data_IF_216645233835
#
_entry.id   IF_216645233835
#
_cell.length_a   1.000
_cell.length_b   1.000
_cell.length_c   1.000
_cell.angle_alpha   90.00
_cell.angle_beta   90.00
_cell.angle_gamma   90.00
#
_symmetry.space_group_name_H-M   'P 1'
#
loop_
_entity.id
_entity.type
_entity.pdbx_description
1 polymer ?
#
# COMPACT_ATOMS: atom_id res chain seq x y z
N UNK A 1 47.15 -19.18 -24.38
CA UNK A 1 45.80 -19.58 -24.09
C UNK A 1 45.54 -19.14 -22.60
N UNK A 2 44.43 -18.40 -22.56
CA UNK A 2 42.89 -18.02 -21.48
C UNK A 2 42.94 -19.14 -20.88
N UNK A 3 42.08 -19.58 -19.64
CA UNK A 3 41.30 -18.32 -19.02
C UNK A 3 41.48 -18.75 -17.64
N UNK A 4 41.23 -18.11 -16.43
CA UNK A 4 41.22 -18.30 -15.09
C UNK A 4 39.70 -17.32 -14.90
N UNK A 5 38.69 -18.09 -14.34
CA UNK A 5 37.70 -17.06 -13.61
C UNK A 5 36.97 -18.26 -12.46
N UNK A 6 36.98 -17.46 -11.30
CA UNK A 6 36.65 -18.16 -10.16
C UNK A 6 35.10 -17.95 -10.01
N UNK A 7 34.22 -19.36 -9.72
CA UNK A 7 33.16 -18.94 -9.80
C UNK A 7 32.59 -18.62 -8.25
N UNK A 8 32.21 -17.60 -8.14
CA UNK A 8 31.54 -17.09 -6.87
C UNK A 8 29.69 -16.61 -6.99
N UNK A 9 28.97 -18.17 -7.29
CA UNK A 9 27.72 -17.60 -7.08
C UNK A 9 27.34 -18.38 -5.87
N UNK A 10 26.77 -17.11 -4.92
CA UNK A 10 26.40 -17.16 -3.50
C UNK A 10 24.94 -17.30 -3.28
N UNK A 11 24.25 -18.41 -3.36
CA UNK A 11 22.82 -18.38 -3.65
C UNK A 11 22.49 -17.39 -2.33
N UNK A 12 21.68 -16.15 -3.05
CA UNK A 12 20.93 -15.53 -2.07
C UNK A 12 19.79 -16.15 -2.08
N UNK A 13 19.10 -16.09 -0.82
CA UNK A 13 17.42 -16.10 -0.41
C UNK A 13 16.91 -15.41 -0.17
N UNK A 14 15.86 -15.33 -1.75
CA UNK A 14 14.20 -14.63 -1.46
C UNK A 14 14.25 -13.22 -0.12
N UNK A 15 14.83 -12.41 -1.70
CA UNK A 15 14.95 -10.53 -1.01
C UNK A 15 14.29 -10.13 -2.43
N UNK A 16 13.73 -9.34 -2.91
CA UNK A 16 12.92 -9.02 -3.94
C UNK A 16 14.56 -8.22 -4.42
N UNK A 17 14.93 -8.82 -5.27
CA UNK A 17 16.59 -8.43 -5.58
C UNK A 17 16.27 -7.23 -7.08
N UNK A 18 17.00 -6.22 -6.66
CA UNK A 18 17.03 -5.14 -7.79
C UNK A 18 18.44 -5.92 -7.66
N UNK A 19 18.36 -6.58 -8.89
CA UNK A 19 19.70 -7.13 -9.48
C UNK A 19 20.32 -5.82 -9.84
N UNK A 20 21.26 -5.41 -9.55
CA UNK A 20 22.30 -4.64 -9.58
C UNK A 20 23.28 -5.44 -10.42
N UNK A 21 23.68 -5.34 -11.62
CA UNK A 21 24.51 -6.10 -11.84
C UNK A 21 25.63 -4.83 -12.49
N UNK A 22 26.76 -4.94 -12.08
CA UNK A 22 27.95 -3.81 -12.73
C UNK A 22 28.59 -4.83 -13.36
N UNK A 23 28.87 -4.35 -14.75
CA UNK A 23 29.30 -4.88 -16.21
C UNK A 23 30.87 -4.35 -16.50
N UNK A 24 32.28 -4.23 -15.88
CA UNK A 24 32.83 -3.44 -16.38
C UNK A 24 33.55 -4.24 -18.09
N UNK A 25 33.16 -3.36 -18.95
CA UNK A 25 34.22 -3.32 -20.61
C UNK A 25 34.47 -2.17 -20.90
N UNK A 26 36.07 -2.12 -21.69
CA UNK A 26 36.73 -1.54 -21.86
C UNK A 26 36.61 -1.42 -23.69
N UNK A 27 36.12 -0.21 -24.29
CA UNK A 27 35.63 -0.08 -25.91
C UNK A 27 36.63 1.01 -26.81
N UNK A 28 37.08 0.73 -27.68
CA UNK A 28 37.59 1.89 -28.75
C UNK A 28 36.77 3.15 -28.72
N UNK A 29 37.36 3.93 -29.07
CA UNK A 29 36.59 5.34 -29.67
C UNK A 29 36.01 4.83 -31.03
N UNK A 30 34.82 5.49 -31.13
CA UNK A 30 34.28 6.71 -32.63
C UNK A 30 32.92 7.21 -32.65
N UNK A 31 33.20 8.75 -32.70
CA UNK A 31 31.82 9.57 -33.21
C UNK A 31 31.95 10.74 -32.34
N UNK A 32 32.23 11.95 -33.30
CA UNK A 32 32.27 13.24 -32.88
C UNK A 32 30.85 14.00 -32.45
N UNK A 33 29.82 13.23 -32.19
CA UNK A 33 28.69 13.80 -31.00
C UNK A 33 29.22 14.12 -29.93
N UNK A 34 27.92 15.60 -29.78
CA UNK A 34 28.15 16.29 -28.42
C UNK A 34 27.66 14.88 -26.98
N UNK A 35 28.90 14.14 -26.24
CA UNK A 35 28.54 13.23 -25.09
C UNK A 35 27.60 13.33 -24.60
N UNK A 36 27.11 12.33 -24.00
CA UNK A 36 26.29 12.67 -22.72
C UNK A 36 27.43 12.24 -21.62
N UNK A 37 27.00 13.74 -21.13
CA UNK A 37 27.57 14.21 -19.65
C UNK A 37 27.04 13.82 -18.79
N UNK A 38 27.49 12.70 -18.01
CA UNK A 38 27.12 11.51 -16.96
C UNK A 38 26.87 12.95 -15.43
N UNK A 39 25.65 13.30 -14.93
CA UNK A 39 25.27 13.97 -14.06
C UNK A 39 24.50 12.90 -12.94
N UNK A 40 25.00 12.36 -12.01
CA UNK A 40 24.65 11.18 -11.19
C UNK A 40 23.38 12.28 -10.57
N UNK A 41 22.41 11.64 -10.73
CA UNK A 41 21.34 12.29 -9.18
C UNK A 41 20.41 11.55 -8.36
N UNK A 42 21.36 10.37 -8.31
CA UNK A 42 20.94 9.17 -6.96
C UNK A 42 22.38 8.72 -7.32
N UNK A 43 22.17 7.61 -6.28
CA UNK A 43 23.32 6.45 -6.08
C UNK A 43 22.51 5.24 -6.15
N UNK A 44 23.41 4.06 -6.15
CA UNK A 44 23.70 2.72 -6.12
C UNK A 44 23.04 2.40 -4.57
N UNK A 45 23.72 2.69 -3.74
CA UNK A 45 23.09 2.70 -2.70
C UNK A 45 21.44 3.00 -2.01
N UNK A 46 21.33 4.17 -2.42
CA UNK A 46 19.72 5.08 -2.49
C UNK A 46 18.71 3.95 -3.64
N UNK A 47 19.23 3.09 -4.83
CA UNK A 47 18.49 2.07 -5.15
C UNK A 47 17.92 0.70 -4.46
N UNK A 48 19.06 0.43 -3.37
CA UNK A 48 19.07 -0.55 -2.97
C UNK A 48 18.78 -0.43 -1.80
N UNK A 49 18.53 0.27 -0.85
CA UNK A 49 17.95 1.06 0.43
C UNK A 49 16.78 0.62 0.52
N UNK A 50 16.54 0.66 1.67
CA UNK A 50 14.66 0.81 2.20
C UNK A 50 14.72 2.01 1.56
N UNK A 51 13.14 2.21 1.03
CA UNK A 51 12.36 3.38 0.53
C UNK A 51 11.03 3.48 1.05
N UNK A 52 10.76 2.32 2.04
CA UNK A 52 9.54 2.53 2.69
C UNK A 52 9.25 3.30 3.75
N UNK A 53 8.14 3.26 4.17
CA UNK A 53 8.32 3.67 5.90
C UNK A 53 8.25 2.54 7.20
N UNK A 54 8.29 0.91 6.53
CA UNK A 54 8.79 0.21 7.25
C UNK A 54 9.96 0.67 7.57
N UNK A 55 9.80 0.12 9.17
CA UNK A 55 11.54 0.27 9.87
C UNK A 55 12.37 -0.94 9.13
N UNK A 56 13.63 0.06 9.70
CA UNK A 56 15.08 -0.71 9.07
C UNK A 56 15.44 -2.13 9.65
N UNK A 57 14.77 -2.16 11.09
CA UNK A 57 14.88 -3.21 11.99
C UNK A 57 13.84 -4.08 11.94
N UNK A 58 12.28 -3.84 10.89
CA UNK A 58 11.61 -4.51 10.36
C UNK A 58 12.22 -5.88 9.48
N UNK A 59 12.33 -6.78 9.41
CA UNK A 59 12.86 -8.26 8.14
C UNK A 59 11.77 -8.54 7.73
N UNK A 60 11.52 -9.70 7.35
CA UNK A 60 10.43 -11.23 6.74
C UNK A 60 9.72 -11.49 8.20
N UNK A 61 8.50 -11.73 7.30
CA UNK A 61 7.84 -12.19 8.93
C UNK A 61 7.07 -13.66 7.78
N UNK A 62 6.51 -15.08 8.70
CA UNK A 62 6.02 -16.18 8.25
C UNK A 62 4.66 -15.70 7.58
N UNK A 63 3.95 -14.69 7.36
CA UNK A 63 2.71 -14.75 6.79
C UNK A 63 2.80 -13.80 5.84
N UNK A 64 4.31 -13.50 5.04
CA UNK A 64 4.64 -12.94 3.82
C UNK A 64 4.82 -11.23 4.01
N UNK A 65 5.01 -10.76 4.52
CA UNK A 65 5.82 -10.04 5.23
C UNK A 65 6.79 -9.44 4.51
N UNK A 66 7.80 -8.62 3.60
CA UNK A 66 8.71 -8.48 3.07
C UNK A 66 9.63 -8.39 3.87
N UNK A 67 9.45 -7.06 5.16
CA UNK A 67 10.33 -6.25 5.54
C UNK A 67 10.81 -5.00 4.68
N UNK A 68 11.76 -3.73 5.34
CA UNK A 68 12.10 -3.33 4.98
C UNK A 68 13.09 -2.70 3.52
N UNK A 69 12.35 -2.51 1.95
CA UNK A 69 12.96 -2.86 1.41
C UNK A 69 13.32 -1.47 -0.08
N UNK A 70 13.65 -1.96 -1.09
CA UNK A 70 12.97 -1.23 -1.95
C UNK A 70 12.38 -1.47 -2.81
N UNK A 71 11.09 -0.54 -2.73
CA UNK A 71 9.64 -0.69 -3.44
C UNK A 71 9.60 0.41 -4.29
N UNK A 72 8.91 -0.01 -5.26
CA UNK A 72 8.12 0.99 -6.56
C UNK A 72 7.88 2.00 -5.81
N UNK A 73 7.23 3.38 -6.77
CA UNK A 73 6.50 4.45 -6.67
C UNK A 73 5.44 4.53 -7.74
N UNK A 74 5.94 3.40 -7.91
CA UNK A 74 4.47 3.68 -9.13
C UNK A 74 3.35 4.09 -8.27
N UNK A 75 2.17 4.77 -9.22
CA UNK A 75 0.80 5.38 -8.60
C UNK A 75 0.44 4.48 -8.78
N UNK A 76 -0.65 3.86 -7.50
CA UNK A 76 -1.42 2.79 -7.15
C UNK A 76 -3.20 3.18 -8.19
N UNK A 77 -3.08 4.31 -8.80
CA UNK A 77 -4.48 4.64 -8.96
C UNK A 77 -3.53 4.03 -11.11
N UNK A 78 -2.36 3.17 -11.72
CA UNK A 78 -2.46 3.12 -12.40
C UNK A 78 -3.11 1.55 -12.36
N UNK A 79 -3.24 0.92 -11.69
CA UNK A 79 -4.07 -0.11 -11.44
C UNK A 79 -5.72 -0.39 -11.59
N UNK A 80 -6.04 0.85 -11.41
CA UNK A 80 -7.07 1.18 -11.94
C UNK A 80 -7.60 1.54 -13.35
N UNK A 81 -9.12 0.87 -13.52
CA UNK A 81 -9.37 1.45 -15.20
C UNK A 81 -9.32 2.86 -15.59
N UNK A 82 -8.99 2.97 -16.83
CA UNK A 82 -8.52 4.12 -17.52
C UNK A 82 -9.65 5.44 -17.76
N UNK A 83 -9.34 6.80 -16.97
CA UNK A 83 -9.86 7.63 -17.04
C UNK A 83 -10.83 7.80 -15.53
N UNK A 84 -10.20 6.81 -14.35
CA UNK A 84 -10.29 6.92 -12.90
C UNK A 84 -10.58 7.67 -12.20
N UNK A 85 -11.15 8.44 -11.53
CA UNK A 85 -10.97 9.84 -10.60
C UNK A 85 -11.50 8.91 -9.35
N UNK A 86 -11.57 8.01 -9.04
CA UNK A 86 -11.60 6.85 -7.75
C UNK A 86 -10.73 7.27 -6.79
N UNK A 87 -10.81 7.86 -5.35
CA UNK A 87 -9.88 8.14 -4.68
C UNK A 87 -9.50 6.56 -3.88
N UNK A 88 -8.14 7.03 -3.59
CA UNK A 88 -7.63 5.78 -2.81
C UNK A 88 -7.39 6.07 -1.09
N UNK A 89 -7.23 5.03 -0.44
CA UNK A 89 -7.27 5.23 0.81
C UNK A 89 -6.82 4.36 1.82
N UNK A 90 -5.45 4.28 2.45
CA UNK A 90 -5.16 3.15 3.17
C UNK A 90 -5.61 3.33 4.18
N UNK A 91 -5.69 1.84 4.83
CA UNK A 91 -6.30 1.34 6.27
C UNK A 91 -5.43 1.38 7.44
N UNK A 92 -5.43 1.74 8.12
CA UNK A 92 -4.38 2.23 9.21
C UNK A 92 -4.58 1.55 10.63
N UNK A 93 -3.29 0.78 10.98
CA UNK A 93 -3.73 0.19 12.34
C UNK A 93 -2.71 0.72 13.39
N UNK A 94 -3.26 1.48 14.26
CA UNK A 94 -2.67 2.70 14.92
C UNK A 94 -1.99 2.03 16.44
N UNK A 95 -1.49 0.83 16.81
CA UNK A 95 -1.57 -0.14 17.49
C UNK A 95 0.12 -0.33 17.71
N UNK A 96 0.93 0.23 16.78
CA UNK A 96 2.15 -0.24 16.70
C UNK A 96 3.31 0.43 17.70
N UNK A 97 4.11 -0.52 18.50
CA UNK A 97 4.65 0.14 19.57
C UNK A 97 3.87 -0.02 21.21
N UNK A 98 2.75 -0.77 21.25
CA UNK A 98 1.72 -1.49 22.14
C UNK A 98 1.83 -2.74 22.88
N UNK A 99 2.76 -3.11 23.43
CA UNK A 99 3.29 -4.20 24.02
C UNK A 99 1.86 -5.42 23.63
N UNK A 100 0.56 -5.27 23.60
CA UNK A 100 -0.50 -6.58 23.38
C UNK A 100 -0.30 -6.71 21.99
N UNK A 101 0.65 -6.17 21.04
CA UNK A 101 0.97 -6.27 19.48
C UNK A 101 2.69 -6.73 19.00
N UNK A 102 2.88 -7.85 18.42
CA UNK A 102 4.10 -8.01 17.64
C UNK A 102 4.81 -6.46 17.51
N UNK A 103 6.58 -6.96 17.57
CA UNK A 103 6.99 -6.07 17.14
C UNK A 103 7.10 -5.43 15.81
N UNK A 104 6.54 -4.29 14.98
CA UNK A 104 6.76 -3.78 13.77
C UNK A 104 8.23 -2.90 13.39
N UNK A 105 8.65 -2.66 14.41
CA UNK A 105 10.03 -2.23 14.35
C UNK A 105 9.80 -0.67 14.51
N UNK A 106 8.86 -0.06 14.81
CA UNK A 106 8.58 1.35 15.55
C UNK A 106 7.20 1.65 16.59
N UNK A 107 7.57 3.13 16.45
CA UNK A 107 6.16 3.33 17.45
C UNK A 107 5.40 4.43 16.75
N UNK A 108 3.63 4.00 17.10
CA UNK A 108 3.04 4.51 16.15
C UNK A 108 2.89 6.26 16.90
N UNK A 109 3.50 6.57 17.81
CA UNK A 109 3.46 7.86 18.38
C UNK A 109 4.79 8.84 17.82
N UNK A 110 5.81 7.98 16.91
CA UNK A 110 6.68 8.66 16.87
C UNK A 110 6.49 9.61 15.61
N UNK A 111 6.60 10.74 15.76
CA UNK A 111 6.21 11.78 14.78
C UNK A 111 7.17 11.60 13.20
N UNK A 112 8.43 11.25 13.65
CA UNK A 112 9.20 10.80 11.89
C UNK A 112 8.68 9.73 11.54
N UNK A 113 7.94 8.52 12.43
CA UNK A 113 7.73 7.64 11.80
C UNK A 113 6.09 7.77 10.96
N UNK A 114 5.57 8.97 11.72
CA UNK A 114 3.85 8.99 11.05
C UNK A 114 4.27 9.97 9.81
N UNK A 115 4.90 10.78 10.00
CA UNK A 115 5.65 11.50 8.96
C UNK A 115 6.21 10.76 7.61
N UNK A 116 6.84 9.79 8.01
CA UNK A 116 7.14 8.88 6.93
C UNK A 116 6.57 8.29 6.27
N UNK A 117 5.19 7.91 7.05
CA UNK A 117 3.88 6.58 6.65
C UNK A 117 3.45 7.58 5.62
N UNK A 118 2.91 8.59 6.08
CA UNK A 118 2.18 10.17 5.10
C UNK A 118 2.69 9.87 4.14
N UNK A 119 4.39 10.57 3.74
CA UNK A 119 4.77 10.65 2.93
C UNK A 119 5.24 9.61 1.95
N UNK A 120 5.40 8.17 2.53
CA UNK A 120 5.20 7.04 1.41
C UNK A 120 4.22 7.01 0.95
N UNK A 121 3.21 6.79 1.97
CA UNK A 121 1.36 6.89 0.87
C UNK A 121 1.38 7.63 -0.28
N UNK A 122 1.62 9.05 0.22
CA UNK A 122 1.66 10.16 -0.92
C UNK A 122 2.33 9.61 -1.83
N UNK A 123 3.31 9.40 -1.92
CA UNK A 123 4.82 8.87 -2.98
C UNK A 123 4.06 7.63 -4.09
N UNK A 124 3.18 7.23 -3.56
CA UNK A 124 2.59 5.59 -3.73
C UNK A 124 1.20 6.03 -4.42
N UNK A 125 0.57 7.40 -4.58
CA UNK A 125 -0.46 7.94 -4.99
C UNK A 125 -1.56 7.51 -3.95
N UNK A 126 -1.64 7.30 -2.64
CA UNK A 126 -2.66 7.39 -2.00
C UNK A 126 -3.34 8.60 -1.53
N UNK A 127 -4.44 8.75 -1.61
CA UNK A 127 -5.28 10.19 -1.33
C UNK A 127 -5.33 10.31 0.17
N UNK A 128 -5.06 9.02 1.16
CA UNK A 128 -5.95 9.06 2.06
C UNK A 128 -5.95 8.15 2.87
N UNK A 129 -6.04 8.11 4.56
CA UNK A 129 -6.39 7.41 5.83
C UNK A 129 -7.49 7.03 6.19
N UNK A 130 -7.72 5.36 6.26
CA UNK A 130 -8.88 4.98 7.35
C UNK A 130 -7.93 5.23 8.34
N UNK A 131 -8.56 5.49 9.86
CA UNK A 131 -7.68 5.11 10.86
C UNK A 131 -9.05 4.18 11.25
N UNK A 132 -8.31 2.93 11.97
CA UNK A 132 -9.19 2.20 12.86
C UNK A 132 -9.10 2.42 14.45
N UNK A 133 -9.80 3.07 14.87
CA UNK A 133 -10.33 3.87 16.21
C UNK A 133 -10.78 2.70 16.95
N UNK A 134 -10.05 2.46 18.45
CA UNK A 134 -10.21 1.56 19.32
C UNK A 134 -11.16 2.32 20.70
N UNK A 135 -11.84 3.91 20.43
CA UNK A 135 -12.13 4.51 21.33
C UNK A 135 -11.20 5.47 22.05
N UNK A 136 -11.78 6.58 22.65
CA UNK A 136 -10.92 7.64 23.60
C UNK A 136 -10.41 7.49 24.88
N UNK A 137 -10.46 5.75 25.06
CA UNK A 137 -10.15 5.44 26.50
C UNK A 137 -9.16 4.49 26.25
N UNK A 138 -8.71 3.90 24.91
CA UNK A 138 -7.91 2.94 24.65
C UNK A 138 -6.59 4.12 24.20
N UNK A 139 -5.73 4.37 25.50
CA UNK A 139 -5.47 5.96 25.38
C UNK A 139 -3.98 5.75 23.87
N UNK A 140 -3.30 4.56 24.32
CA UNK A 140 -2.23 4.46 23.06
C UNK A 140 -2.88 4.02 21.98
N UNK A 141 -3.94 3.83 21.15
CA UNK A 141 -4.20 4.02 19.65
C UNK A 141 -5.18 5.30 19.31
N UNK A 142 -5.83 6.21 20.47
CA UNK A 142 -6.21 7.33 20.51
C UNK A 142 -5.56 8.48 20.43
N UNK A 143 -3.98 8.16 21.49
CA UNK A 143 -3.02 8.90 20.72
C UNK A 143 -2.43 9.13 19.93
N UNK A 144 -2.17 7.63 19.04
CA UNK A 144 -1.62 7.53 17.31
C UNK A 144 -2.50 8.30 17.05
N UNK A 145 -3.93 8.00 16.52
CA UNK A 145 -4.82 9.14 15.78
C UNK A 145 -4.68 10.38 15.93
N UNK A 146 -4.91 10.93 17.17
CA UNK A 146 -4.77 12.19 17.50
C UNK A 146 -2.92 12.86 16.74
N UNK A 147 -2.20 12.00 16.87
CA UNK A 147 -0.82 12.30 16.32
C UNK A 147 -0.90 12.55 14.89
N UNK A 148 -1.51 10.88 14.32
CA UNK A 148 -2.04 10.87 12.68
C UNK A 148 -2.76 12.13 12.19
N UNK A 149 -3.46 12.32 12.39
CA UNK A 149 -4.24 13.79 11.99
C UNK A 149 -3.59 15.17 11.93
N UNK A 150 -2.57 15.38 13.19
CA UNK A 150 -2.07 16.47 13.45
C UNK A 150 -0.98 16.36 12.24
N UNK A 151 -0.58 15.47 11.58
CA UNK A 151 0.88 15.30 10.71
C UNK A 151 -0.44 15.25 9.63
N UNK A 152 -1.17 14.64 9.15
CA UNK A 152 -2.32 14.66 8.00
C UNK A 152 -2.44 15.95 7.40
N UNK A 153 -3.12 17.10 8.60
CA UNK A 153 -3.26 18.40 8.41
C UNK A 153 -1.79 19.31 7.40
N UNK A 154 -1.12 18.91 7.44
CA UNK A 154 0.55 19.28 7.25
C UNK A 154 0.86 18.86 5.47
N UNK A 155 -0.37 17.94 5.09
CA UNK A 155 -0.24 17.48 3.44
C UNK A 155 -1.91 17.77 3.09
N UNK A 156 -1.81 18.81 2.49
CA UNK A 156 -2.96 19.23 1.25
C UNK A 156 -3.29 18.37 0.35
N UNK A 157 -4.63 17.96 0.96
CA UNK A 157 -5.02 17.14 -0.10
C UNK A 157 -5.32 15.63 -0.28
N UNK A 158 -4.24 15.52 1.07
CA UNK A 158 -4.04 13.93 1.78
C UNK A 158 -5.33 13.87 3.07
N UNK A 159 -6.22 13.07 3.00
CA UNK A 159 -7.66 13.02 3.22
C UNK A 159 -7.85 11.98 4.72
N UNK A 160 -8.02 12.47 5.54
CA UNK A 160 -8.47 10.77 6.74
C UNK A 160 -9.75 10.45 7.16
N UNK A 161 -10.24 9.54 7.56
CA UNK A 161 -11.57 9.20 8.08
C UNK A 161 -11.31 8.22 9.58
N UNK A 162 -12.39 8.27 10.53
CA UNK A 162 -12.05 7.30 11.19
C UNK A 162 -13.33 6.49 11.54
N UNK A 163 -12.51 5.04 11.34
CA UNK A 163 -13.00 3.74 11.77
C UNK A 163 -13.20 3.81 13.33
N UNK A 164 -14.74 3.06 13.13
CA UNK A 164 -15.03 3.08 15.11
C UNK A 164 -14.97 1.51 15.29
N UNK A 165 -14.04 0.83 15.72
CA UNK A 165 -13.96 -0.67 15.62
C UNK A 165 -15.08 -0.97 17.18
N UNK A 166 -15.22 -2.25 17.17
CA UNK A 166 -15.96 -2.70 18.15
C UNK A 166 -15.19 -2.73 19.27
N UNK A 167 -14.15 -2.68 19.47
CA UNK A 167 -13.01 -2.45 20.35
C UNK A 167 -13.56 -1.04 21.24
N UNK A 168 -13.55 -0.17 20.30
CA UNK A 168 -14.35 1.57 20.86
C UNK A 168 -15.94 1.19 22.35
N UNK A 169 -16.21 -0.47 21.44
CA UNK A 169 -17.30 -0.40 22.48
C UNK A 169 -16.63 -1.54 23.73
N UNK A 170 -16.21 -2.22 23.62
CA UNK A 170 -15.57 -3.24 24.15
C UNK A 170 -14.64 -2.89 25.10
N UNK A 171 -13.39 -2.01 24.92
CA UNK A 171 -11.90 -1.89 25.38
C UNK A 171 -11.87 0.02 26.17
N UNK A 172 -13.06 0.26 25.39
CA UNK A 172 -12.75 1.89 25.41
C UNK A 172 -14.73 2.14 26.19
N UNK A 173 -14.96 1.38 26.75
CA UNK A 173 -15.92 1.96 27.19
C UNK A 173 -16.32 2.43 28.65
N UNK A 174 -17.05 3.75 28.94
CA UNK A 174 -17.44 3.92 30.56
C UNK A 174 -17.75 2.57 31.66
N UNK A 175 -17.70 2.86 32.76
CA UNK A 175 -17.90 1.86 33.81
C UNK A 175 -19.27 2.01 34.09
N UNK A 176 -20.07 0.20 33.80
CA UNK A 176 -21.33 0.29 33.84
C UNK A 176 -22.27 0.79 32.55
N UNK A 177 -21.34 0.95 31.62
CA UNK A 177 -22.23 1.07 30.52
C UNK A 177 -22.66 0.36 29.67
N UNK A 178 -23.98 0.41 29.12
CA UNK A 178 -24.39 -0.05 27.73
C UNK A 178 -23.72 -0.28 26.67
N UNK A 179 -23.12 -1.08 25.60
CA UNK A 179 -22.95 -1.29 24.45
C UNK A 179 -23.36 -0.08 23.56
N UNK A 180 -25.00 0.37 24.06
CA UNK A 180 -25.58 1.78 23.29
C UNK A 180 -24.72 3.04 23.64
N UNK A 181 -24.97 3.09 24.88
CA UNK A 181 -24.31 3.93 26.01
C UNK A 181 -22.76 4.18 25.63
N UNK A 182 -21.91 3.11 25.29
CA UNK A 182 -20.59 3.83 24.97
C UNK A 182 -20.35 4.09 23.70
N UNK A 183 -21.35 3.41 22.31
CA UNK A 183 -21.15 4.19 21.46
C UNK A 183 -21.61 5.32 21.22
N UNK A 184 -23.03 5.60 21.91
CA UNK A 184 -22.85 7.30 21.88
C UNK A 184 -22.17 8.16 22.38
N UNK A 185 -21.05 7.44 23.71
CA UNK A 185 -20.01 8.38 23.75
C UNK A 185 -19.01 8.23 22.95
N UNK A 186 -18.66 7.63 22.17
CA UNK A 186 -17.55 7.28 21.19
C UNK A 186 -17.78 8.36 19.86
N UNK A 187 -18.82 8.42 19.44
CA UNK A 187 -19.10 8.85 18.53
C UNK A 187 -19.23 10.78 18.71
N UNK A 188 -19.93 11.10 19.72
CA UNK A 188 -19.39 12.35 20.35
C UNK A 188 -18.32 12.75 20.56
N UNK A 189 -17.20 11.65 20.58
CA UNK A 189 -16.26 12.16 21.01
C UNK A 189 -15.53 12.46 19.36
N UNK A 190 -15.61 11.36 18.69
CA UNK A 190 -15.21 11.44 17.22
C UNK A 190 -15.47 12.31 16.48
N UNK A 191 -16.59 13.04 16.47
CA UNK A 191 -17.20 14.57 15.90
C UNK A 191 -16.44 15.40 16.98
N UNK A 192 -16.69 16.09 18.29
CA UNK A 192 -15.66 16.66 18.94
C UNK A 192 -13.87 17.12 18.62
N UNK A 193 -13.37 15.70 18.38
CA UNK A 193 -12.43 15.55 18.38
C UNK A 193 -11.23 15.60 16.83
N UNK A 194 -12.66 14.95 16.06
CA UNK A 194 -11.50 14.73 14.43
C UNK A 194 -12.43 15.34 13.32
N UNK A 195 -13.96 15.71 13.53
CA UNK A 195 -14.91 15.85 11.97
C UNK A 195 -14.86 17.10 11.85
N UNK A 196 -13.77 18.16 12.41
CA UNK A 196 -13.97 19.87 12.69
C UNK A 196 -12.82 19.91 11.95
N UNK A 197 -11.43 19.11 11.16
CA UNK A 197 -10.40 18.71 10.51
C UNK A 197 -11.38 19.52 8.81
N UNK A 198 -10.38 20.42 8.47
CA UNK A 198 -10.38 20.58 6.76
C UNK A 198 -10.08 19.15 5.88
N UNK A 199 -9.06 18.97 6.41
CA UNK A 199 -8.81 17.39 5.75
C UNK A 199 -9.29 15.95 6.19
N UNK A 200 -10.27 16.12 6.79
CA UNK A 200 -11.26 14.71 6.95
C UNK A 200 -12.23 14.65 5.80
N UNK A 201 -12.49 13.31 5.72
CA UNK A 201 -13.21 12.94 4.50
C UNK A 201 -14.68 12.90 4.84
N UNK A 202 -14.88 13.83 3.39
CA UNK A 202 -16.51 14.19 3.83
C UNK A 202 -17.17 13.65 2.29
N UNK A 203 -18.68 13.39 2.41
CA UNK A 203 -18.98 13.33 1.33
C UNK A 203 -20.65 14.16 1.59
N UNK A 204 -20.84 14.75 0.23
CA UNK A 204 -21.83 15.54 -0.02
C UNK A 204 -21.73 16.76 1.79
N UNK A 205 -21.22 17.44 1.90
CA UNK A 205 -20.30 17.80 3.34
C UNK A 205 -20.70 17.16 4.45
N UNK A 206 -21.08 15.97 4.50
CA UNK A 206 -21.53 14.91 6.36
C UNK A 206 -19.78 14.44 6.67
N UNK A 207 -19.10 14.53 7.28
CA UNK A 207 -18.09 13.56 7.60
C UNK A 207 -18.48 11.88 7.60
N UNK A 208 -17.14 11.46 6.97
CA UNK A 208 -17.63 9.99 6.72
C UNK A 208 -17.00 9.47 7.96
N UNK A 209 -18.08 8.56 8.48
CA UNK A 209 -17.49 7.20 9.67
C UNK A 209 -17.99 6.13 9.35
N UNK A 210 -16.85 5.55 9.08
CA UNK A 210 -16.75 3.77 8.72
C UNK A 210 -17.29 3.23 10.27
N UNK A 211 -17.23 1.86 10.32
CA UNK A 211 -17.51 1.21 11.40
C UNK A 211 -16.99 -0.57 11.62
N UNK A 212 -16.20 -0.96 12.18
CA UNK A 212 -15.89 -2.40 12.39
C UNK A 212 -16.44 -3.26 13.00
N UNK A 213 -17.20 -4.47 12.70
CA UNK A 213 -17.40 -5.34 13.30
C UNK A 213 -18.99 -5.17 14.39
N UNK A 214 -19.30 -3.53 14.68
CA UNK A 214 -20.06 -3.57 15.88
C UNK A 214 -21.34 -4.30 15.67
N UNK A 215 -22.07 -3.71 14.38
CA UNK A 215 -23.83 -4.96 13.98
C UNK A 215 -23.04 -6.06 14.44
N UNK A 216 -22.33 -6.54 13.62
CA UNK A 216 -21.91 -8.19 14.69
C UNK A 216 -22.16 -8.68 15.40
N UNK A 217 -21.16 -7.74 15.95
CA UNK A 217 -20.82 -7.74 17.55
C UNK A 217 -22.08 -7.67 18.69
N UNK A 218 -22.88 -6.45 18.15
CA UNK A 218 -23.95 -5.56 18.96
C UNK A 218 -25.24 -5.46 18.03
N UNK A 219 -25.52 -6.64 17.94
CA UNK A 219 -27.23 -7.09 17.07
C UNK A 219 -28.72 -6.08 17.72
N UNK A 220 -28.23 -5.80 19.28
CA UNK A 220 -29.35 -4.68 19.08
C UNK A 220 -28.99 -3.09 19.21
N UNK A 221 -28.01 -2.76 18.60
CA UNK A 221 -27.30 -1.30 18.27
C UNK A 221 -28.32 -0.58 17.76
N UNK A 222 -28.61 0.73 18.06
CA UNK A 222 -29.25 1.58 17.73
C UNK A 222 -28.44 2.57 17.07
N UNK A 223 -27.82 3.04 15.79
CA UNK A 223 -27.41 3.99 15.20
C UNK A 223 -27.70 5.42 15.31
N UNK A 224 -29.42 5.04 15.31
CA UNK A 224 -29.66 6.64 15.09
C UNK A 224 -29.72 7.19 16.43
N UNK A 225 -29.51 6.63 17.33
CA UNK A 225 -29.64 6.72 18.96
C UNK A 225 -28.11 7.33 19.46
N UNK A 226 -27.18 6.70 18.53
CA UNK A 226 -25.65 6.70 18.51
C UNK A 226 -25.19 8.29 17.79
N UNK A 227 -25.97 8.49 17.01
CA UNK A 227 -25.95 9.97 16.58
C UNK A 227 -26.71 10.70 16.55
N UNK A 228 -28.04 10.50 17.39
CA UNK A 228 -29.09 11.72 17.72
C UNK A 228 -28.26 12.87 18.19
N UNK A 229 -27.42 13.46 19.31
CA UNK A 229 -27.34 14.29 19.78
C UNK A 229 -25.47 15.20 19.03
N UNK A 230 -25.66 14.14 17.68
CA UNK A 230 -24.67 15.11 16.91
C UNK A 230 -24.54 16.50 16.53
N UNK A 231 -24.09 17.34 16.44
CA UNK A 231 -24.34 18.63 15.93
C UNK A 231 -24.22 18.68 14.43
N UNK A 232 -23.33 17.71 13.70
CA UNK A 232 -23.39 16.98 12.10
C UNK A 232 -23.06 15.98 12.36
N UNK A 233 -24.27 15.38 11.31
CA UNK A 233 -24.48 14.20 11.11
C UNK A 233 -23.78 13.14 10.32
N UNK A 234 -23.15 12.03 10.67
CA UNK A 234 -22.06 11.72 9.70
C UNK A 234 -22.71 10.58 8.67
N UNK A 235 -21.72 10.82 7.64
CA UNK A 235 -22.29 9.90 6.37
C UNK A 235 -21.36 8.54 7.32
N UNK A 236 -22.27 7.38 7.76
CA UNK A 236 -22.08 6.07 8.13
C UNK A 236 -22.12 5.22 6.60
N UNK A 237 -20.72 4.61 7.18
CA UNK A 237 -20.71 3.94 6.10
C UNK A 237 -20.39 2.32 6.63
N UNK A 238 -20.89 1.38 5.89
CA UNK A 238 -21.05 -0.06 6.65
C UNK A 238 -20.69 -1.13 6.43
N UNK A 239 -20.30 -2.20 6.74
CA UNK A 239 -19.00 -3.19 6.79
C UNK A 239 -19.65 -3.84 5.81
N UNK A 240 -19.29 -4.72 4.31
CA UNK A 240 -19.92 -5.69 3.08
C UNK A 240 -21.31 -5.28 2.64
N UNK A 241 -21.82 -6.13 1.70
CA UNK A 241 -22.64 -5.81 1.04
C UNK A 241 -23.76 -5.52 1.56
N UNK A 242 -24.26 -6.33 2.85
CA UNK A 242 -25.17 -6.46 3.50
C UNK A 242 -25.08 -4.13 4.27
N UNK A 243 -24.24 -3.98 4.18
CA UNK A 243 -24.32 -2.25 4.59
C UNK A 243 -24.85 -1.78 3.65
N UNK A 244 -24.97 -2.18 2.25
CA UNK A 244 -25.73 -1.03 1.48
C UNK A 244 -26.99 -0.95 1.72
N UNK A 245 -28.22 -2.41 2.25
CA UNK A 245 -29.16 -2.40 3.21
C UNK A 245 -29.44 -1.49 4.46
N UNK A 246 -28.69 -1.06 5.10
CA UNK A 246 -28.58 -0.55 6.62
C UNK A 246 -29.62 0.73 6.23
N UNK A 247 -30.47 1.00 6.97
CA UNK A 247 -31.73 2.13 6.98
C UNK A 247 -30.86 3.46 7.19
N UNK A 248 -29.93 3.41 7.68
CA UNK A 248 -28.71 4.86 8.02
C UNK A 248 -27.65 4.85 7.29
N UNK A 249 -27.34 3.51 6.23
CA UNK A 249 -26.24 3.86 5.42
C UNK A 249 -26.42 5.05 4.40
N UNK A 250 -24.96 5.33 4.22
CA UNK A 250 -24.94 6.77 3.11
C UNK A 250 -24.05 5.43 1.88
N UNK A 251 -23.53 4.38 1.99
CA UNK A 251 -22.57 3.52 1.96
C UNK A 251 -21.84 2.45 2.31
N UNK A 252 -21.47 1.42 1.40
CA UNK A 252 -20.75 0.10 2.27
C UNK A 252 -19.28 0.16 1.71
N UNK A 253 -18.88 -0.68 2.54
CA UNK A 253 -17.24 -0.92 2.02
C UNK A 253 -16.81 -2.48 2.07
N UNK A 254 -15.79 -2.86 0.68
CA UNK A 254 -15.91 -3.82 1.44
C UNK A 254 -14.10 -3.96 2.10
N UNK A 255 -14.06 -5.27 2.54
CA UNK A 255 -12.67 -5.58 3.37
C UNK A 255 -12.35 -7.00 2.97
N UNK A 256 -11.26 -7.05 3.28
CA UNK A 256 -10.70 -8.97 2.94
C UNK A 256 -11.53 -9.89 4.09
N UNK A 257 -11.86 -11.02 2.66
CA UNK A 257 -12.64 -11.99 3.24
C UNK A 257 -11.63 -13.21 2.43
N UNK A 258 -10.60 -13.75 3.83
CA UNK A 258 -9.66 -14.81 3.38
C UNK A 258 -10.81 -16.00 2.87
N UNK A 259 -9.84 -16.70 2.17
CA UNK A 259 -10.51 -17.66 0.93
C UNK A 259 -9.28 -18.32 0.17
N UNK A 260 -9.19 -19.73 0.35
CA UNK A 260 -8.11 -20.42 0.08
C UNK A 260 -8.63 -20.90 -1.48
N UNK A 261 -9.65 -20.81 -1.53
CA UNK A 261 -10.31 -21.42 -3.03
C UNK A 261 -9.77 -20.56 -4.11
N UNK A 262 -10.60 -18.93 -3.56
CA UNK A 262 -11.19 -18.16 -4.77
C UNK A 262 -10.24 -16.65 -4.32
N UNK A 263 -9.39 -16.45 -3.37
CA UNK A 263 -9.24 -15.21 -3.35
C UNK A 263 -9.83 -14.22 -2.75
N UNK A 264 -11.24 -14.55 -2.24
CA UNK A 264 -12.19 -13.56 -1.47
C UNK A 264 -13.04 -12.83 -3.36
N UNK A 265 -12.21 -12.93 -4.55
CA UNK A 265 -13.17 -12.75 -5.50
C UNK A 265 -14.47 -12.85 -5.37
N UNK A 266 -15.07 -14.15 -5.50
CA UNK A 266 -16.55 -14.64 -5.18
C UNK A 266 -17.16 -13.46 -3.93
N UNK A 267 -16.73 -13.35 -3.01
CA UNK A 267 -16.80 -11.82 -2.09
C UNK A 267 -17.34 -10.41 -2.86
N UNK A 268 -16.06 -9.93 -3.31
CA UNK A 268 -15.34 -8.86 -4.17
C UNK A 268 -16.67 -8.70 -5.13
N UNK A 269 -17.01 -9.85 -5.97
CA UNK A 269 -17.65 -9.64 -7.05
C UNK A 269 -19.17 -9.24 -6.90
N UNK A 270 -20.42 -10.01 -5.80
CA UNK A 270 -21.02 -9.97 -4.82
C UNK A 270 -21.14 -8.39 -4.23
N UNK A 271 -19.90 -7.62 -3.56
CA UNK A 271 -19.74 -6.72 -3.01
C UNK A 271 -20.55 -5.10 -4.12
N UNK A 272 -19.64 -5.57 -5.41
CA UNK A 272 -19.73 -4.64 -6.76
C UNK A 272 -21.45 -4.88 -7.40
N UNK A 273 -21.74 -5.85 -7.13
CA UNK A 273 -22.95 -6.34 -7.67
C UNK A 273 -24.41 -4.97 -7.19
N UNK A 274 -23.62 -5.36 -5.44
CA UNK A 274 -24.40 -5.04 -4.94
C UNK A 274 -24.33 -3.57 -4.64
N UNK A 275 -23.35 -2.62 -4.85
CA UNK A 275 -22.84 -1.32 -5.05
C UNK A 275 -23.41 -0.80 -6.07
N UNK A 276 -23.66 -1.77 -6.89
CA UNK A 276 -24.42 -1.25 -8.99
C UNK A 276 -25.57 -1.15 -8.57
N UNK A 277 -26.39 -2.04 -7.87
CA UNK A 277 -27.80 -1.79 -7.20
C UNK A 277 -28.15 -0.85 -6.32
N UNK A 278 -27.11 0.01 -6.00
CA UNK A 278 -27.48 0.76 -4.77
C UNK A 278 -26.63 2.24 -5.28
N UNK A 279 -26.88 2.89 -6.31
CA UNK A 279 -26.08 3.15 -7.18
C UNK A 279 -26.41 5.22 -6.18
N UNK A 280 -27.36 5.53 -5.29
CA UNK A 280 -26.96 6.87 -4.77
C UNK A 280 -26.19 6.38 -3.24
N UNK A 281 -25.98 5.35 -2.44
CA UNK A 281 -25.11 4.97 -1.80
C UNK A 281 -23.45 5.03 -2.24
N UNK A 282 -22.14 5.21 -1.27
CA UNK A 282 -21.29 5.11 -1.71
C UNK A 282 -20.55 3.14 -1.61
N UNK A 283 -20.00 3.45 -2.97
CA UNK A 283 -19.30 1.74 -2.90
C UNK A 283 -18.06 2.26 -2.71
N UNK A 284 -17.29 1.79 -1.47
CA UNK A 284 -15.66 1.67 -1.36
C UNK A 284 -15.19 0.47 -1.48
N UNK A 285 -14.68 -0.02 -2.28
CA UNK A 285 -14.05 -1.35 -3.20
C UNK A 285 -13.05 -1.45 -2.23
N UNK A 286 -12.28 -2.73 -2.14
CA UNK A 286 -11.17 -3.10 -1.16
C UNK A 286 -10.24 -3.77 -2.18
N UNK A 287 -8.49 -3.28 -2.21
CA UNK A 287 -7.41 -4.33 -2.85
C UNK A 287 -6.67 -4.65 -1.88
N UNK A 288 -6.34 -5.65 -1.98
CA UNK A 288 -5.44 -6.40 -0.43
C UNK A 288 -4.28 -7.74 -1.52
N UNK A 289 -3.04 -7.40 -0.37
CA UNK A 289 -2.34 -8.23 -1.19
C UNK A 289 -1.89 -9.98 -0.74
N UNK A 290 -2.70 -10.17 -0.11
CA UNK A 290 -3.37 -11.82 0.84
C UNK A 290 -3.73 -11.67 2.05
N UNK A 291 -3.50 -12.63 2.72
CA UNK A 291 -3.66 -12.40 4.18
C UNK A 291 -3.50 -13.78 4.96
N UNK A 292 -2.84 -13.62 5.90
CA UNK A 292 -2.14 -14.58 6.80
C UNK A 292 -2.10 -14.15 8.34
N UNK A 293 -2.91 -14.39 9.19
CA UNK A 293 -3.62 -14.10 10.42
C UNK A 293 -2.83 -15.35 11.37
N UNK A 294 -1.77 -16.26 11.01
CA UNK A 294 -1.32 -17.01 12.12
C UNK A 294 -0.24 -15.99 13.22
N UNK A 295 -0.07 -15.00 12.44
CA UNK A 295 0.74 -14.64 13.50
C UNK A 295 -0.31 -13.31 14.64
N UNK A 296 -1.26 -13.08 14.53
CA UNK A 296 -2.13 -12.28 15.12
C UNK A 296 -2.91 -13.47 16.11
N UNK A 297 -2.52 -12.71 17.34
CA UNK A 297 -2.59 -13.47 18.77
C UNK A 297 -4.37 -13.44 18.73
N UNK A 298 -5.82 -12.87 17.93
CA UNK A 298 -6.94 -13.35 17.48
C UNK A 298 -7.18 -14.24 16.50
N UNK A 299 -6.63 -14.32 15.78
CA UNK A 299 -6.20 -15.03 14.19
C UNK A 299 -7.26 -16.14 14.59
N UNK A 300 -7.29 -17.10 13.65
CA UNK A 300 -8.39 -18.07 13.30
C UNK A 300 -6.93 -19.56 12.08
N UNK A 301 -5.84 -18.93 12.16
CA UNK A 301 -5.08 -19.87 11.20
C UNK A 301 -5.36 -19.64 10.05
N UNK A 302 -6.24 -18.74 9.39
CA UNK A 302 -6.42 -18.18 7.97
C UNK A 302 -5.76 -17.82 7.24
N UNK A 303 -5.50 -18.34 6.23
CA UNK A 303 -4.51 -18.02 5.27
C UNK A 303 -4.68 -17.83 3.44
N UNK A 304 -4.53 -16.96 2.53
CA UNK A 304 -4.62 -16.57 1.62
C UNK A 304 -3.55 -15.95 0.81
N UNK A 305 -3.14 -16.96 -0.14
CA UNK A 305 -2.10 -16.54 -0.42
C UNK A 305 -1.78 -15.58 -1.59
N UNK A 306 -0.43 -14.67 -1.35
CA UNK A 306 -0.51 -13.27 -2.04
C UNK A 306 0.37 -13.16 -3.51
N UNK A 307 0.30 -15.07 -4.04
CA UNK A 307 0.68 -15.47 -4.94
C UNK A 307 1.58 -14.58 -5.97
N UNK A 308 2.77 -13.70 -5.41
CA UNK A 308 3.95 -13.29 -6.30
C UNK A 308 3.25 -12.16 -6.63
N UNK A 309 2.26 -11.46 -6.08
CA UNK A 309 1.48 -10.16 -5.81
C UNK A 309 0.02 -10.15 -7.18
N UNK A 310 0.34 -11.39 -7.50
CA UNK A 310 -1.07 -11.71 -8.56
C UNK A 310 -2.57 -11.47 -7.75
N UNK A 311 -2.73 -11.76 -6.02
CA UNK A 311 -3.94 -11.27 -5.42
C UNK A 311 -3.72 -10.36 -5.59
N UNK A 312 -2.72 -9.27 -5.26
CA UNK A 312 -2.92 -7.62 -5.57
C UNK A 312 -3.39 -7.34 -6.66
N UNK A 313 -2.68 -7.85 -7.75
CA UNK A 313 -3.65 -7.27 -9.16
C UNK A 313 -5.07 -8.15 -9.51
N UNK A 314 -4.94 -9.28 -9.03
CA UNK A 314 -6.94 -9.55 -9.21
C UNK A 314 -7.58 -8.92 -8.59
N UNK A 315 -7.04 -8.45 -7.08
CA UNK A 315 -8.26 -6.84 -6.51
C UNK A 315 -8.70 -6.08 -7.08
N UNK A 316 -7.81 -5.73 -7.90
CA UNK A 316 -7.91 -4.06 -8.89
C UNK A 316 -8.44 -4.78 -9.85
N UNK A 317 -8.13 -5.92 -10.51
CA UNK A 317 -8.81 -6.03 -11.59
C UNK A 317 -10.74 -6.65 -11.45
N UNK A 318 -10.50 -6.88 -10.35
CA UNK A 318 -12.21 -7.25 -9.70
C UNK A 318 -12.80 -5.94 -10.07
N UNK A 319 -12.22 -4.88 -9.30
CA UNK A 319 -12.74 -3.65 -9.23
C UNK A 319 -12.98 -2.93 -10.62
N UNK A 320 -12.01 -2.98 -11.74
CA UNK A 320 -11.89 -2.63 -13.14
C UNK A 320 -12.94 -3.31 -13.96
N UNK A 321 -13.54 -4.51 -13.31
CA UNK A 321 -14.46 -5.57 -14.33
C UNK A 321 -16.10 -5.09 -13.75
N UNK A 322 -16.60 -3.93 -13.04
CA UNK A 322 -17.32 -3.93 -12.47
C UNK A 322 -17.86 -2.10 -12.73
N UNK A 323 -16.28 -1.31 -12.91
CA UNK A 323 -16.42 0.05 -12.66
C UNK A 323 -15.50 0.63 -13.93
N UNK A 324 -15.59 1.52 -14.29
CA UNK A 324 -15.41 2.35 -15.81
C UNK A 324 -15.78 4.12 -16.05
N UNK A 325 -14.73 4.50 -16.93
CA UNK A 325 -15.09 6.05 -17.42
C UNK A 325 -16.81 6.22 -17.04
N UNK A 326 -17.66 5.35 -17.56
CA UNK A 326 -18.72 6.15 -17.11
C UNK A 326 -19.75 5.58 -16.19
N UNK A 327 -19.01 4.51 -14.70
CA UNK A 327 -19.16 4.27 -14.03
C UNK A 327 -18.24 4.22 -13.00
N UNK A 328 -17.68 5.57 -12.27
CA UNK A 328 -16.64 5.31 -11.41
C UNK A 328 -16.79 4.94 -10.01
N UNK A 329 -16.09 3.75 -9.62
CA UNK A 329 -15.83 2.94 -8.04
C UNK A 329 -16.10 4.59 -7.02
N UNK A 330 -16.51 4.69 -6.26
CA UNK A 330 -16.46 6.17 -5.53
C UNK A 330 -15.28 6.45 -4.67
N UNK A 331 -14.90 4.99 -4.29
CA UNK A 331 -13.30 5.61 -3.29
C UNK A 331 -13.22 3.90 -3.63
N UNK A 332 -11.88 3.36 -3.34
CA UNK A 332 -11.31 2.06 -2.78
C UNK A 332 -10.60 2.26 -1.79
N UNK A 333 -10.35 1.23 -1.08
CA UNK A 333 -9.47 1.24 0.66
C UNK A 333 -8.34 0.12 0.61
N UNK A 334 -7.15 0.01 0.31
CA UNK A 334 -6.03 -0.55 0.63
C UNK A 334 -6.22 -1.67 1.94
N UNK A 335 -6.36 -2.28 1.97
CA UNK A 335 -6.38 -3.92 3.13
C UNK A 335 -5.01 -4.42 3.66
N UNK A 336 -3.73 -3.32 4.15
CA UNK A 336 -4.01 -2.21 5.11
C UNK A 336 -2.67 -1.69 4.71
N UNK A 337 -2.59 -0.65 5.43
CA UNK A 337 -0.94 0.05 5.10
C UNK A 337 -0.35 -1.07 5.91
N UNK A 338 -0.43 -1.56 7.56
CA UNK A 338 0.34 -1.57 7.98
C UNK A 338 -0.19 -2.84 9.00
N UNK A 339 -0.90 -3.67 8.80
CA UNK A 339 -1.16 -4.84 9.48
C UNK A 339 -0.12 -5.83 9.39
N UNK A 340 0.39 -5.65 10.50
CA UNK A 340 1.65 -7.08 10.07
C UNK A 340 1.21 -8.30 10.76
N UNK A 341 0.07 -8.32 11.46
CA UNK A 341 -0.21 -9.62 12.55
C UNK A 341 -1.00 -10.33 11.27
N UNK A 342 -1.68 -9.56 10.41
CA UNK A 342 -2.58 -10.52 9.38
C UNK A 342 -2.31 -10.88 7.97
N UNK A 343 -0.78 -9.93 7.95
CA UNK A 343 0.10 -9.77 6.51
C UNK A 343 -0.70 -9.61 5.27
N UNK A 344 -1.73 -8.06 6.15
CA UNK A 344 -2.06 -7.54 4.72
C UNK A 344 -1.24 -6.43 4.67
N UNK A 345 -0.28 -5.85 5.19
CA UNK A 345 0.86 -4.43 5.41
C UNK A 345 0.88 -4.38 3.89
N UNK A 346 0.90 -3.16 2.87
CA UNK A 346 1.43 -2.95 2.14
C UNK A 346 2.81 -2.09 2.66
N UNK A 347 3.03 -1.21 3.87
CA UNK A 347 4.21 -0.55 4.11
C UNK A 347 5.35 -1.33 3.57
N UNK A 348 5.53 -2.53 3.74
CA UNK A 348 7.04 -2.68 2.96
C UNK A 348 6.86 -3.43 1.51
N UNK A 349 5.94 -3.20 1.22
CA UNK A 349 5.59 -3.73 -0.68
C UNK A 349 5.29 -4.84 -0.50
N UNK A 350 5.14 -5.18 -1.76
CA UNK A 350 4.23 -6.34 -2.49
C UNK A 350 5.47 -7.28 -3.21
N UNK A 351 5.35 -8.49 -2.90
CA UNK A 351 6.58 -9.32 -3.04
C UNK A 351 5.83 -9.87 -4.93
N UNK A 352 6.65 -9.80 -5.62
CA UNK A 352 6.40 -9.89 -7.09
C UNK A 352 7.68 -10.94 -7.26
N UNK A 353 8.05 -11.82 -6.48
CA UNK A 353 9.21 -13.19 -6.91
C UNK A 353 9.85 -13.10 -8.00
N UNK A 354 9.88 -11.77 -8.64
CA UNK A 354 11.13 -11.86 -9.73
C UNK A 354 12.51 -11.61 -9.55
N UNK A 355 13.04 -12.17 -10.89
CA UNK A 355 14.37 -11.84 -10.68
C UNK A 355 14.42 -11.61 -12.25
N UNK A 356 15.65 -10.63 -12.37
CA UNK A 356 16.00 -9.93 -13.24
C UNK A 356 17.79 -10.83 -14.03
N UNK A 357 17.84 -11.15 -14.84
CA UNK A 357 19.45 -11.82 -15.06
C UNK A 357 19.69 -10.87 -16.49
N UNK A 358 20.26 -10.32 -16.55
CA UNK A 358 20.85 -9.32 -17.36
C UNK A 358 22.02 -10.26 -18.05
N UNK A 359 22.47 -9.78 -19.17
CA UNK A 359 23.67 -9.95 -19.85
C UNK A 359 23.99 -8.94 -21.25
N UNK A 360 25.50 -8.62 -21.46
CA UNK A 360 26.25 -7.54 -22.10
C UNK A 360 26.55 -8.28 -23.42
N UNK A 361 26.26 -8.38 -24.74
CA UNK A 361 26.51 -9.14 -26.22
C UNK A 361 26.66 -7.84 -26.81
N UNK A 362 27.95 -7.15 -26.87
CA UNK A 362 28.51 -6.10 -27.22
C UNK A 362 27.88 -4.82 -26.78
N UNK A 363 27.08 -4.27 -27.98
CA UNK A 363 26.49 -3.18 -27.68
C UNK A 363 24.98 -2.95 -26.89
N UNK A 364 24.90 -4.45 -26.73
CA UNK A 364 23.40 -4.71 -26.46
C UNK A 364 23.27 -5.23 -25.12
N UNK A 365 22.77 -4.50 -24.19
CA UNK A 365 22.42 -4.86 -22.88
C UNK A 365 21.24 -6.21 -23.19
N UNK A 366 20.93 -7.25 -22.47
CA UNK A 366 19.73 -8.49 -22.85
C UNK A 366 19.91 -8.76 -21.13
N UNK A 367 18.12 -8.91 -21.09
CA UNK A 367 17.60 -9.35 -20.15
C UNK A 367 16.55 -10.13 -20.20
N UNK A 368 16.67 -11.16 -19.23
CA UNK A 368 15.60 -11.99 -18.88
C UNK A 368 15.05 -11.96 -17.73
N UNK A 369 13.78 -12.98 -17.35
CA UNK A 369 12.95 -12.27 -16.15
C UNK A 369 12.36 -13.73 -16.04
N UNK A 370 12.34 -14.08 -14.45
CA UNK A 370 11.61 -15.36 -13.49
C UNK A 370 11.25 -15.15 -13.17
N UNK A 371 9.50 -15.21 -12.58
CA UNK A 371 8.76 -15.04 -11.75
C UNK A 371 7.39 -14.11 -12.55
N UNK A 372 6.13 -13.24 -11.63
CA UNK A 372 5.34 -13.18 -12.06
C UNK A 372 5.34 -11.75 -13.35
N UNK A 373 6.12 -11.68 -14.44
CA UNK A 373 6.15 -10.95 -15.42
C UNK A 373 4.79 -9.14 -15.78
N UNK A 374 3.58 -10.06 -15.52
CA UNK A 374 2.47 -8.95 -15.41
C UNK A 374 2.44 -8.08 -14.06
N UNK A 375 3.51 -8.31 -13.14
CA UNK A 375 3.24 -7.25 -11.93
C UNK A 375 4.84 -5.94 -12.24
N UNK A 376 4.89 -6.22 -13.71
CA UNK A 376 5.84 -5.11 -13.65
C UNK A 376 5.29 -4.06 -15.10
N UNK A 377 6.06 -2.94 -14.38
CA UNK A 377 5.24 -1.57 -14.85
C UNK A 377 6.04 -1.13 -16.48
N UNK A 378 7.63 -0.74 -15.43
CA UNK A 378 8.42 -0.70 -16.77
C UNK A 378 9.60 -1.38 -16.03
N UNK A 379 11.02 -1.07 -16.71
CA UNK A 379 12.39 -0.51 -16.27
C UNK A 379 12.81 0.86 -16.15
N UNK A 380 13.97 1.04 -15.22
CA UNK A 380 14.55 1.86 -15.38
C UNK A 380 15.96 1.22 -15.65
N UNK A 381 16.55 2.08 -16.86
CA UNK A 381 18.45 2.18 -16.48
C UNK A 381 19.16 3.17 -16.43
N UNK A 382 19.91 2.38 -15.40
CA UNK A 382 21.11 3.75 -15.45
C UNK A 382 22.37 3.29 -15.43
N UNK A 383 22.83 4.54 -15.41
CA UNK A 383 24.66 4.18 -16.23
C UNK A 383 25.60 5.50 -14.83
N UNK A 384 26.90 5.14 -14.83
CA UNK A 384 27.47 5.27 -14.05
C UNK A 384 28.61 5.78 -14.56
N UNK A 385 30.06 6.51 -13.83
CA UNK A 385 31.21 6.49 -14.08
C UNK A 385 32.04 5.44 -13.40
N UNK A 386 31.58 5.36 -12.12
CA UNK A 386 32.39 4.61 -10.74
C UNK A 386 31.45 3.54 -10.26
N UNK A 387 30.11 3.05 -10.95
CA UNK A 387 29.42 2.44 -10.05
C UNK A 387 28.68 2.29 -8.91
N UNK A 388 28.94 3.38 -8.35
CA UNK A 388 28.38 3.96 -7.55
C UNK A 388 27.23 5.29 -7.32
N UNK A 389 27.51 6.07 -8.55
CA UNK A 389 26.93 7.51 -8.65
C UNK A 389 25.99 7.08 -10.13
N UNK A 390 24.73 7.18 -9.41
CA UNK A 390 24.16 6.38 -10.93
C UNK A 390 23.03 7.81 -11.47
N UNK A 391 23.06 7.83 -13.17
CA UNK A 391 21.82 8.70 -13.47
C UNK A 391 21.50 7.83 -14.48
N UNK A 392 19.30 8.27 -14.15
CA UNK A 392 19.18 7.57 -14.99
C UNK A 392 19.39 7.81 -16.69
N UNK A 393 19.14 7.01 -17.40
CA UNK A 393 20.00 6.53 -18.91
C UNK A 393 18.43 6.79 -19.60
N UNK A 394 17.56 6.15 -19.25
CA UNK A 394 16.06 5.69 -20.14
C UNK A 394 15.65 5.07 -19.14
N UNK A 395 13.96 4.86 -19.49
CA UNK A 395 13.21 4.05 -19.07
C UNK A 395 12.55 3.02 -20.27
N UNK A 396 12.30 1.72 -20.16
CA UNK A 396 11.25 1.02 -20.76
C UNK A 396 10.22 0.33 -20.33
N UNK A 397 9.43 -0.19 -21.69
CA UNK A 397 8.21 -0.90 -21.04
C UNK A 397 8.36 -2.04 -20.08
N UNK A 398 7.36 -2.71 -20.23
CA UNK A 398 7.71 -3.86 -19.49
C UNK A 398 7.70 -4.98 -20.52
N UNK A 399 8.00 -5.10 -21.45
CA UNK A 399 7.68 -6.26 -22.60
C UNK A 399 9.45 -6.05 -23.48
N UNK A 400 10.17 -4.85 -22.88
CA UNK A 400 11.22 -4.54 -23.23
C UNK A 400 12.12 -5.95 -22.98
N UNK A 401 12.85 -6.53 -23.60
CA UNK A 401 14.16 -7.03 -23.35
C UNK A 401 15.70 -6.99 -23.75
N UNK A 402 15.79 -5.82 -24.51
CA UNK A 402 16.99 -5.13 -24.61
C UNK A 402 17.57 -4.13 -24.85
N UNK A 403 18.46 -3.11 -24.91
CA UNK A 403 18.78 -1.79 -25.10
C UNK A 403 19.75 -1.89 -25.72
N UNK A 404 20.19 -0.89 -26.87
CA UNK A 404 21.33 -1.22 -27.89
C UNK A 404 22.16 0.37 -27.39
N UNK A 405 23.37 0.19 -26.54
CA UNK A 405 24.24 0.82 -25.91
C UNK A 405 24.44 2.25 -27.00
N UNK A 406 24.69 1.70 -28.39
CA UNK A 406 25.31 2.81 -29.65
C UNK A 406 23.72 3.55 -29.82
N UNK A 407 22.66 3.61 -29.41
CA UNK A 407 21.97 4.64 -29.48
C UNK A 407 22.17 5.74 -28.40
N UNK A 408 22.52 5.37 -27.74
CA UNK A 408 23.33 7.00 -26.60
C UNK A 408 24.68 7.01 -26.87
N UNK A 409 25.20 8.17 -27.10
CA UNK A 409 26.53 8.75 -27.66
C UNK A 409 27.10 9.05 -26.48
N UNK A 410 27.90 7.92 -25.43
CA UNK A 410 28.27 7.24 -24.66
C UNK A 410 29.76 7.48 -24.47
N UNK A 411 30.25 8.72 -23.85
CA UNK A 411 32.09 9.06 -23.96
C UNK A 411 33.11 8.00 -23.48
N UNK A 412 33.83 7.35 -24.44
CA UNK A 412 35.18 6.55 -24.03
C UNK A 412 35.53 6.63 -22.55
N UNK A 413 35.30 6.85 -21.72
CA UNK A 413 35.55 6.91 -20.26
C UNK A 413 34.51 6.36 -19.18
N UNK A 414 33.21 6.37 -19.58
CA UNK A 414 32.46 6.14 -18.68
C UNK A 414 32.34 4.25 -18.53
N UNK A 415 32.94 3.89 -17.19
CA UNK A 415 33.18 2.94 -17.03
C UNK A 415 31.46 2.34 -16.48
N UNK A 416 31.17 1.29 -17.03
CA UNK A 416 29.71 1.13 -16.87
C UNK A 416 29.07 -0.17 -16.03
N UNK A 417 28.87 0.91 -14.85
CA UNK A 417 27.84 0.69 -13.71
C UNK A 417 26.87 0.78 -14.37
N UNK A 418 26.38 -0.60 -14.52
CA UNK A 418 24.59 -1.38 -15.67
C UNK A 418 23.46 -1.56 -14.79
N UNK A 419 22.71 -0.86 -13.67
CA UNK A 419 22.20 -1.78 -13.09
C UNK A 419 20.54 -1.26 -14.36
N UNK A 420 19.71 -2.13 -14.38
CA UNK A 420 18.69 -2.99 -14.71
C UNK A 420 17.26 -2.73 -13.27
N UNK A 421 17.04 -1.95 -12.91
CA UNK A 421 16.04 -1.88 -11.86
C UNK A 421 14.20 -1.79 -12.67
N UNK A 422 14.11 -3.47 -12.20
CA UNK A 422 12.42 -3.12 -12.45
C UNK A 422 11.44 -2.62 -11.49
N UNK A 423 10.95 -1.53 -12.26
CA UNK A 423 9.41 -1.01 -11.41
C UNK A 423 8.26 -1.78 -11.66
N UNK A 424 7.75 -2.05 -10.18
CA UNK A 424 6.33 -3.23 -9.97
C UNK A 424 5.53 -2.13 -9.37
N UNK A 425 3.78 -2.74 -9.48
CA UNK A 425 2.73 -2.19 -9.30
C UNK A 425 2.61 -1.68 -7.68
N UNK A 426 3.46 -1.84 -6.91
CA UNK A 426 3.32 -1.42 -5.53
C UNK A 426 4.46 -1.54 -4.45
#
# INVERSE_FOLDING_TARGET
>A
MHQGRMDLIRKVSSEALVMAMVLAIFWPQLSAGQKVKIKPTTTLQEQLSNNTSAADRFRNSSNGNMGSTHVSKVNVHSLLYSGATTRVYAHLMPWWGDPRHIDAGYNSHDPEQIRRQIEDMISRGIDGVIIDWYGFRDLFTNETALRFVKEVERHPGFTFAIMVDKGAIKLSSCEGCSPQQALSEQMRYAERTFTSSQSYLRVDGRPVITNFDIDHHFPGIEWQRAIADLASPPALIFEDADGFSHPLSSGSYAWVRPSTNDLGMGYLNKFYEAGLAHRQLLTIGAAYKGFDDRMASWGLNRVMKQDCGQTWLKTFARANDHFGPSRQLDALQLVTWNDYEEGTEIESGVDNCLAVNADVDHNTIRWTISGEENTVDHFVFYISDDGKRLMQLDTMDAKARSIDMCSYSLGGGAIPGRTVSPRVFV
#
